data_IF_152746398059
#
_entry.id   IF_152746398059
#
_cell.length_a   1.000
_cell.length_b   1.000
_cell.length_c   1.000
_cell.angle_alpha   90.00
_cell.angle_beta   90.00
_cell.angle_gamma   90.00
#
_symmetry.space_group_name_H-M   'P 1'
#
loop_
_entity.id
_entity.type
_entity.pdbx_description
1 polymer ?
#
# COMPACT_ATOMS: atom_id res chain seq x y z
N UNK A 1 5.95 25.55 24.98
CA UNK A 1 7.33 25.37 23.90
C UNK A 1 7.22 23.96 23.65
N UNK A 2 7.49 23.62 22.75
CA UNK A 2 7.95 22.44 22.19
C UNK A 2 9.38 22.36 22.19
N UNK A 3 9.55 20.94 22.96
CA UNK A 3 11.10 20.32 23.52
C UNK A 3 12.02 20.06 22.05
N UNK A 4 12.82 19.14 21.68
CA UNK A 4 13.62 18.57 21.09
C UNK A 4 12.58 17.66 20.39
N UNK A 5 12.97 16.57 19.10
CA UNK A 5 12.06 16.21 18.52
C UNK A 5 11.85 14.34 19.44
N UNK A 6 13.28 14.31 19.78
CA UNK A 6 13.48 13.22 20.81
C UNK A 6 12.36 13.28 22.24
N UNK A 7 12.20 14.27 22.81
CA UNK A 7 11.48 14.32 24.08
C UNK A 7 9.63 14.64 23.43
N UNK A 8 9.54 15.08 22.58
CA UNK A 8 8.12 15.62 21.97
C UNK A 8 7.95 14.16 21.46
N UNK A 9 8.10 13.67 20.57
CA UNK A 9 8.05 12.55 19.87
C UNK A 9 8.26 11.07 20.42
N UNK A 10 9.78 11.19 20.37
CA UNK A 10 10.50 9.36 20.68
C UNK A 10 9.90 9.30 22.01
N UNK A 11 10.34 10.05 22.92
CA UNK A 11 9.98 9.71 24.51
C UNK A 11 7.93 9.50 24.39
N UNK A 12 7.53 10.20 24.00
CA UNK A 12 5.78 10.33 24.03
C UNK A 12 5.17 8.77 23.17
N UNK A 13 5.85 8.16 22.18
CA UNK A 13 5.71 7.57 21.00
C UNK A 13 4.37 6.37 21.51
N UNK A 14 4.98 5.83 22.21
CA UNK A 14 3.82 4.40 22.54
C UNK A 14 2.79 5.17 22.94
N UNK A 15 2.76 6.20 23.51
CA UNK A 15 1.51 7.13 24.21
C UNK A 15 0.40 7.53 23.14
N UNK A 16 1.66 7.85 22.57
CA UNK A 16 0.89 8.91 21.00
C UNK A 16 0.09 8.18 20.47
N UNK A 17 0.93 6.54 20.02
CA UNK A 17 0.16 5.51 19.11
C UNK A 17 -1.12 4.78 20.12
N UNK A 18 -1.13 4.45 21.37
CA UNK A 18 -1.97 4.33 21.65
C UNK A 18 -3.31 5.12 22.20
N UNK A 19 -3.33 6.36 22.07
CA UNK A 19 -4.01 7.32 22.21
C UNK A 19 -5.18 7.34 20.80
N UNK A 20 -4.04 7.44 19.69
CA UNK A 20 -4.60 7.28 18.53
C UNK A 20 -5.23 6.01 17.95
N UNK A 21 -5.07 4.89 18.91
CA UNK A 21 -5.86 3.96 18.32
C UNK A 21 -7.18 3.73 19.03
N UNK A 22 -6.89 4.51 20.17
CA UNK A 22 -8.57 4.52 20.99
C UNK A 22 -9.35 5.18 20.22
N UNK A 23 -8.54 6.45 19.85
CA UNK A 23 -9.97 7.34 19.24
C UNK A 23 -9.83 7.15 18.15
N UNK A 24 -9.58 6.33 16.96
CA UNK A 24 -9.88 5.82 16.06
C UNK A 24 -11.01 4.74 16.56
N UNK A 25 -10.78 4.12 17.03
CA UNK A 25 -11.96 3.17 17.86
C UNK A 25 -13.37 3.92 18.45
N UNK A 26 -12.75 4.85 19.04
CA UNK A 26 -13.95 5.49 20.29
C UNK A 26 -14.55 6.74 19.73
N UNK A 27 -13.97 7.69 19.14
CA UNK A 27 -14.21 9.12 18.60
C UNK A 27 -14.24 8.51 17.37
N UNK A 28 -15.99 9.35 16.90
CA UNK A 28 -16.28 9.41 15.29
C UNK A 28 -15.39 10.22 14.55
N UNK A 29 -14.81 11.30 14.96
CA UNK A 29 -14.15 12.40 14.31
C UNK A 29 -13.17 11.94 13.65
N UNK A 30 -12.23 11.56 14.82
CA UNK A 30 -11.25 10.94 14.35
C UNK A 30 -11.12 9.61 13.30
N UNK A 31 -12.48 8.65 13.82
CA UNK A 31 -12.67 7.81 12.39
C UNK A 31 -12.86 7.98 11.32
N UNK A 32 -13.28 9.35 11.08
CA UNK A 32 -14.08 10.07 9.63
C UNK A 32 -12.24 10.19 9.23
N UNK A 33 -11.38 10.89 9.92
CA UNK A 33 -10.54 11.87 9.39
C UNK A 33 -9.97 10.69 8.56
N UNK A 34 -9.35 9.53 9.23
CA UNK A 34 -8.97 8.52 8.96
C UNK A 34 -9.48 7.73 7.93
N UNK A 35 -10.84 7.45 7.73
CA UNK A 35 -11.67 6.84 6.39
C UNK A 35 -11.99 7.51 5.54
N UNK A 36 -12.18 9.07 5.52
CA UNK A 36 -12.08 9.67 4.14
C UNK A 36 -10.65 9.54 3.66
N UNK A 37 -9.47 9.60 4.21
CA UNK A 37 -8.45 9.98 3.85
C UNK A 37 -8.38 8.82 2.78
N UNK A 38 -8.66 6.84 3.23
CA UNK A 38 -8.53 6.24 2.83
C UNK A 38 -9.39 5.96 1.86
N UNK A 39 -10.52 6.79 1.40
CA UNK A 39 -11.33 6.11 0.56
C UNK A 39 -11.11 7.73 -0.79
N UNK A 40 -10.59 8.96 -0.42
CA UNK A 40 -10.11 9.34 -1.66
C UNK A 40 -8.88 9.70 -1.67
N UNK A 41 -7.70 8.62 -1.24
CA UNK A 41 -6.56 8.26 -1.50
C UNK A 41 -6.47 7.17 -2.57
N UNK A 42 -6.93 5.73 -1.35
CA UNK A 42 -6.80 4.87 -2.64
C UNK A 42 -8.34 4.25 -2.74
N UNK A 43 -9.42 4.67 -2.76
CA UNK A 43 -10.51 4.50 -2.98
C UNK A 43 -10.97 2.72 -3.16
N UNK A 44 -11.18 2.28 -4.55
CA UNK A 44 -10.73 0.86 -4.49
C UNK A 44 -9.67 0.63 -4.70
N UNK A 45 -8.89 0.88 -5.04
CA UNK A 45 -8.10 0.24 -4.95
C UNK A 45 -6.60 0.99 -6.38
N UNK A 46 -5.36 1.40 -6.35
CA UNK A 46 -4.51 1.82 -7.01
C UNK A 46 -4.29 0.77 -7.91
N UNK A 47 -4.09 1.01 -9.08
CA UNK A 47 -3.88 0.21 -9.75
C UNK A 47 -2.23 -0.08 -10.70
N UNK A 48 -1.58 -1.19 -11.26
CA UNK A 48 -1.09 -0.65 -11.81
C UNK A 48 -1.01 -0.02 -12.94
N UNK A 49 -0.44 1.12 -13.77
CA UNK A 49 -0.60 1.43 -15.05
C UNK A 49 0.92 2.04 -15.23
N UNK A 50 1.15 0.81 -16.21
CA UNK A 50 2.41 0.56 -17.08
C UNK A 50 2.96 1.41 -17.75
N UNK A 51 3.80 2.58 -17.92
CA UNK A 51 4.32 3.51 -18.36
C UNK A 51 6.18 3.32 -19.15
N UNK A 52 6.59 2.60 -19.96
CA UNK A 52 7.63 2.37 -20.17
C UNK A 52 8.26 3.83 -21.01
N UNK A 53 9.82 4.16 -20.98
CA UNK A 53 10.52 4.41 -21.94
C UNK A 53 10.63 3.80 -23.24
N UNK A 54 10.02 3.83 -24.40
CA UNK A 54 10.23 3.11 -25.28
C UNK A 54 11.64 3.66 -26.08
N UNK A 55 11.55 4.44 -26.00
CA UNK A 55 12.81 5.30 -26.93
C UNK A 55 14.37 4.80 -26.15
N UNK A 56 14.36 5.26 -25.08
CA UNK A 56 15.44 4.57 -24.20
C UNK A 56 15.48 3.23 -24.13
N UNK A 57 14.72 2.73 -24.42
CA UNK A 57 14.38 0.76 -24.56
C UNK A 57 14.92 0.10 -25.91
N UNK A 58 14.95 0.94 -26.99
CA UNK A 58 14.68 0.48 -28.25
C UNK A 58 13.80 -0.13 -28.84
N UNK A 59 12.47 -0.24 -28.12
CA UNK A 59 11.34 -0.53 -28.62
C UNK A 59 10.58 -0.44 -29.57
N UNK A 60 9.86 -0.53 -30.81
CA UNK A 60 9.28 0.18 -31.01
C UNK A 60 7.49 0.35 -30.24
N UNK A 61 6.71 1.15 -30.85
CA UNK A 61 5.41 1.16 -30.63
C UNK A 61 4.59 -0.10 -30.03
N UNK A 62 4.53 -0.91 -30.59
CA UNK A 62 3.82 -1.89 -31.05
C UNK A 62 4.58 -3.12 -30.15
N UNK A 63 5.81 -3.68 -29.56
CA UNK A 63 6.33 -3.87 -28.36
C UNK A 63 6.33 -3.49 -27.36
N UNK A 64 6.56 -2.06 -27.28
CA UNK A 64 6.06 -1.67 -25.66
C UNK A 64 4.81 -1.88 -25.28
N UNK A 65 3.90 -1.95 -26.13
CA UNK A 65 2.43 -1.95 -26.07
C UNK A 65 1.98 -3.25 -25.51
N UNK A 66 2.59 -3.93 -26.46
CA UNK A 66 2.38 -5.56 -25.95
C UNK A 66 3.12 -5.73 -24.66
N UNK A 67 4.69 -5.62 -24.42
CA UNK A 67 4.71 -5.57 -22.98
C UNK A 67 4.32 -5.04 -21.95
N UNK A 68 4.05 -3.91 -21.92
CA UNK A 68 2.64 -3.03 -20.94
C UNK A 68 2.08 -3.55 -20.91
N UNK A 69 0.96 -4.24 -21.53
CA UNK A 69 -0.13 -5.13 -21.62
C UNK A 69 0.40 -6.46 -20.83
N UNK A 70 1.30 -6.81 -21.19
CA UNK A 70 1.69 -8.37 -20.29
C UNK A 70 2.23 -7.91 -19.34
N UNK A 71 2.81 -7.10 -18.59
CA UNK A 71 3.24 -7.14 -17.08
C UNK A 71 1.90 -6.55 -16.70
N UNK A 72 0.87 -6.10 -16.96
CA UNK A 72 -0.06 -5.21 -16.37
C UNK A 72 -1.10 -6.49 -16.06
N UNK A 73 -0.89 -7.46 -17.03
CA UNK A 73 -1.53 -8.87 -16.72
C UNK A 73 -1.20 -9.52 -16.11
N UNK A 74 0.34 -10.18 -15.41
CA UNK A 74 1.03 -10.61 -14.57
C UNK A 74 1.12 -9.78 -13.53
N UNK A 75 1.30 -8.59 -13.79
CA UNK A 75 0.58 -7.92 -12.08
C UNK A 75 -0.61 -8.17 -11.48
N UNK A 76 -1.79 -7.92 -12.38
CA UNK A 76 -3.04 -8.16 -12.11
C UNK A 76 -3.44 -10.06 -11.34
N UNK A 77 -2.58 -10.88 -11.83
CA UNK A 77 -2.60 -12.26 -11.12
C UNK A 77 -1.77 -12.07 -10.21
N UNK A 78 -1.07 -11.67 -9.64
CA UNK A 78 -0.58 -11.33 -8.79
C UNK A 78 -1.50 -10.78 -7.31
N UNK A 79 -1.91 -8.99 -7.85
CA UNK A 79 -2.49 -8.59 -7.26
C UNK A 79 -4.15 -9.09 -5.86
N UNK A 80 -4.63 -9.34 -7.80
CA UNK A 80 -5.91 -10.54 -7.13
C UNK A 80 -5.92 -11.55 -6.42
N UNK A 81 -5.06 -12.31 -6.46
CA UNK A 81 -4.61 -13.35 -5.94
C UNK A 81 -4.19 -13.24 -4.12
N UNK A 82 -5.26 -13.11 -3.14
CA UNK A 82 -4.96 -13.31 -1.73
C UNK A 82 -3.81 -13.60 -1.27
N UNK A 83 -3.48 -15.12 -1.29
CA UNK A 83 -2.72 -15.92 -1.18
C UNK A 83 -1.18 -15.35 -1.93
N UNK A 84 -1.08 -14.76 -3.01
CA UNK A 84 -0.21 -13.98 -3.56
C UNK A 84 0.54 -13.12 -2.74
N UNK A 85 -0.12 -12.31 -2.48
CA UNK A 85 0.37 -11.09 -2.37
C UNK A 85 0.13 -10.71 -0.47
N UNK A 86 -0.65 -11.39 -0.08
CA UNK A 86 -1.06 -11.29 2.00
C UNK A 86 -0.94 -12.68 2.45
N UNK A 87 0.43 -12.43 3.00
CA UNK A 87 1.09 -13.73 3.90
C UNK A 87 -0.10 -14.07 4.84
N UNK A 88 -1.43 -13.61 5.13
CA UNK A 88 -2.52 -13.80 5.34
C UNK A 88 -4.05 -15.00 4.70
N UNK A 89 -3.33 -14.42 3.53
CA UNK A 89 -4.66 -14.79 2.86
C UNK A 89 -5.95 -13.84 2.83
N UNK A 90 -5.79 -13.08 3.44
CA UNK A 90 -7.32 -12.11 3.84
C UNK A 90 -7.46 -11.28 2.98
N UNK A 91 -6.24 -10.53 2.68
CA UNK A 91 -6.80 -9.06 1.86
C UNK A 91 -5.58 -9.87 0.01
N UNK A 92 -6.67 -8.79 -0.90
CA UNK A 92 -5.72 -8.66 -2.18
C UNK A 92 -4.84 -7.76 -2.00
N UNK A 93 -4.12 -6.77 -3.08
CA UNK A 93 -2.91 -5.85 -3.21
C UNK A 93 -4.14 -4.47 -2.97
N UNK A 94 -4.98 -4.63 -3.89
CA UNK A 94 -5.95 -3.14 -3.22
C UNK A 94 -6.58 -3.39 -1.82
N UNK A 95 -7.04 -4.47 -1.19
CA UNK A 95 -7.09 -3.98 0.06
C UNK A 95 -5.97 -3.77 0.64
N UNK A 96 -5.16 -4.30 0.89
CA UNK A 96 -3.71 -4.39 1.31
C UNK A 96 -3.18 -2.61 1.75
N UNK A 97 -3.29 -2.09 0.18
CA UNK A 97 -3.32 -0.39 0.19
C UNK A 97 -3.98 0.25 1.08
N UNK A 98 -5.28 -0.29 0.88
CA UNK A 98 -6.21 0.46 2.13
C UNK A 98 -6.12 0.26 3.66
N UNK A 99 -5.61 -1.06 4.03
CA UNK A 99 -4.56 -1.37 5.40
C UNK A 99 -3.63 -0.31 5.95
N UNK A 100 -2.53 -0.60 4.47
CA UNK A 100 -1.16 0.22 4.76
C UNK A 100 -1.14 1.91 5.21
N UNK A 101 -2.06 2.55 4.26
CA UNK A 101 -2.68 3.51 4.63
C UNK A 101 -3.20 3.86 5.90
N UNK A 102 -4.40 2.69 6.19
CA UNK A 102 -4.74 3.36 7.53
C UNK A 102 -3.79 2.97 8.71
N UNK A 103 -2.88 2.25 8.95
CA UNK A 103 -2.20 1.24 9.72
C UNK A 103 -1.09 2.70 9.72
N UNK A 104 -0.82 3.33 8.63
CA UNK A 104 0.18 4.86 8.86
C UNK A 104 -0.19 5.93 9.66
N UNK A 105 -1.52 6.27 9.20
CA UNK A 105 -2.35 6.91 9.87
C UNK A 105 -2.35 7.06 11.26
N UNK A 106 -2.53 5.73 11.60
CA UNK A 106 -3.00 5.42 13.06
C UNK A 106 -1.72 5.00 13.89
N UNK A 107 -0.97 4.34 13.47
CA UNK A 107 0.46 4.44 14.05
C UNK A 107 1.97 5.04 13.70
N UNK A 108 1.82 5.84 12.88
CA UNK A 108 2.77 6.49 12.55
C UNK A 108 3.55 5.72 11.29
N UNK A 109 3.45 4.47 10.91
CA UNK A 109 4.68 3.92 10.31
C UNK A 109 3.77 2.67 9.48
N UNK A 110 3.89 2.31 8.73
CA UNK A 110 3.86 1.03 8.36
C UNK A 110 5.19 0.57 7.18
N UNK A 111 5.44 -0.53 7.10
CA UNK A 111 6.73 -1.40 6.21
C UNK A 111 5.69 -2.36 5.96
N UNK A 112 6.23 -2.86 4.51
CA UNK A 112 5.68 -3.67 3.90
C UNK A 112 6.70 -4.71 3.19
N UNK A 113 6.56 -5.95 3.59
CA UNK A 113 7.57 -7.24 3.52
C UNK A 113 7.18 -7.86 2.56
N UNK A 114 8.08 -7.55 1.41
CA UNK A 114 8.04 -8.73 -0.13
C UNK A 114 8.70 -10.24 0.19
N UNK A 115 8.35 -10.68 -0.14
CA UNK A 115 8.90 -12.67 -0.10
C UNK A 115 9.12 -12.61 -1.77
N UNK A 116 10.57 -12.63 -2.06
CA UNK A 116 10.37 -13.42 -3.33
C UNK A 116 10.77 -14.83 -3.74
N UNK A 117 10.17 -15.63 -4.62
CA UNK A 117 9.91 -16.55 -4.58
C UNK A 117 10.31 -16.68 -6.44
N UNK A 118 10.72 -18.22 -6.75
CA UNK A 118 11.14 -18.53 -8.02
C UNK A 118 9.66 -18.44 -8.77
N UNK A 119 9.58 -17.57 -9.81
CA UNK A 119 8.39 -17.90 -11.01
C UNK A 119 7.66 -18.68 -11.26
N UNK A 120 6.32 -18.79 -11.25
CA UNK A 120 5.59 -20.14 -11.64
C UNK A 120 4.29 -19.73 -12.18
N UNK A 121 4.06 -20.65 -12.97
CA UNK A 121 2.79 -20.32 -14.47
C UNK A 121 2.23 -19.31 -13.75
N UNK A 122 1.34 -19.66 -12.20
CA UNK A 122 0.07 -18.70 -11.87
C UNK A 122 1.24 -17.49 -11.19
N UNK A 123 2.31 -17.20 -10.83
CA UNK A 123 2.65 -15.90 -10.14
C UNK A 123 4.26 -15.84 -10.71
N UNK A 124 4.26 -15.88 -12.06
CA UNK A 124 5.24 -15.20 -12.84
C UNK A 124 6.16 -14.50 -12.77
#
# INVERSE_FOLDING_TARGET
MSGSPKEDIDANNATLRQRARMLYMAAPIATSAIKTNRTNVIGVGLKLQSRIDREALGMDQEAADLWQAKTEREFALWANRKAACDATGVNNFYAMQQLALASWLVSGDVFAVIKQYDPTPTMP
#
